data_IF_762642417965
#
_entry.id   IF_762642417965
#
_cell.length_a   1.000
_cell.length_b   1.000
_cell.length_c   1.000
_cell.angle_alpha   90.00
_cell.angle_beta   90.00
_cell.angle_gamma   90.00
#
_symmetry.space_group_name_H-M   'P 1'
#
loop_
_entity.id
_entity.type
_entity.pdbx_description
1 polymer ?
#
# COMPACT_ATOMS: atom_id res chain seq x y z
N UNK A 1 -6.96 -20.22 31.02
CA UNK A 1 -6.54 -18.87 31.92
C UNK A 1 -6.59 -17.81 31.77
N UNK A 2 -7.10 -16.76 32.99
CA UNK A 2 -7.49 -15.19 32.41
C UNK A 2 -5.81 -14.69 32.77
N UNK A 3 -6.25 -13.70 32.62
CA UNK A 3 -5.07 -12.15 32.80
C UNK A 3 -3.98 -12.78 33.69
N UNK A 4 -4.48 -13.15 34.52
CA UNK A 4 -3.93 -13.59 35.77
C UNK A 4 -3.26 -15.05 36.55
N UNK A 5 -3.84 -15.68 35.71
CA UNK A 5 -2.93 -17.15 35.81
C UNK A 5 -4.10 -17.87 36.51
N UNK A 6 -4.94 -17.81 36.72
CA UNK A 6 -6.58 -18.42 37.57
C UNK A 6 -6.65 -19.33 36.38
N UNK A 7 -7.54 -20.27 37.02
CA UNK A 7 -8.08 -21.21 36.24
C UNK A 7 -10.13 -20.30 36.29
N UNK A 8 -10.20 -20.48 34.62
CA UNK A 8 -11.43 -20.05 34.87
C UNK A 8 -12.08 -21.22 34.94
N UNK A 9 -13.81 -20.99 35.27
CA UNK A 9 -14.70 -21.43 35.81
C UNK A 9 -15.22 -21.35 34.38
N UNK A 10 -15.71 -22.22 33.47
CA UNK A 10 -16.39 -22.62 32.36
C UNK A 10 -17.93 -21.95 32.87
N UNK A 11 -18.76 -21.01 31.90
CA UNK A 11 -19.97 -20.85 32.15
C UNK A 11 -20.82 -22.33 31.99
N UNK A 12 -20.66 -23.50 31.29
CA UNK A 12 -21.22 -24.38 31.72
C UNK A 12 -21.38 -24.85 33.38
N UNK A 13 -20.64 -24.76 33.93
CA UNK A 13 -20.13 -25.50 35.09
C UNK A 13 -20.92 -24.63 36.53
N UNK A 14 -20.89 -23.66 36.09
CA UNK A 14 -21.79 -22.22 36.61
C UNK A 14 -23.31 -22.98 37.27
N UNK A 15 -24.05 -22.94 36.02
CA UNK A 15 -25.54 -23.41 35.59
C UNK A 15 -25.48 -22.90 33.75
N UNK A 16 -26.80 -24.27 33.72
CA UNK A 16 -27.03 -24.53 32.58
C UNK A 16 -27.66 -22.84 31.86
N UNK A 17 -27.96 -22.17 32.03
CA UNK A 17 -28.30 -20.84 32.25
C UNK A 17 -27.79 -19.78 31.89
N UNK A 18 -26.44 -19.49 32.74
CA UNK A 18 -25.56 -18.70 33.14
C UNK A 18 -25.22 -17.69 31.72
N UNK A 19 -24.99 -18.74 30.81
CA UNK A 19 -24.85 -18.02 29.63
C UNK A 19 -26.00 -17.65 28.36
N UNK A 20 -26.75 -17.68 28.76
CA UNK A 20 -28.39 -17.05 28.72
C UNK A 20 -27.71 -15.44 29.24
N UNK A 21 -27.88 -15.84 30.52
CA UNK A 21 -27.95 -14.40 31.48
C UNK A 21 -26.84 -13.56 31.34
N UNK A 22 -25.52 -13.65 31.26
CA UNK A 22 -24.70 -12.78 30.79
C UNK A 22 -24.77 -11.89 29.67
N UNK A 23 -25.38 -13.14 28.59
CA UNK A 23 -25.42 -12.23 27.27
C UNK A 23 -27.09 -11.54 27.44
N UNK A 24 -27.85 -11.15 28.52
CA UNK A 24 -28.55 -10.87 29.05
C UNK A 24 -28.60 -9.29 29.41
N UNK A 25 -27.65 -9.32 30.69
CA UNK A 25 -27.50 -8.79 31.71
C UNK A 25 -26.12 -7.76 30.80
N UNK A 26 -25.09 -8.52 29.43
CA UNK A 26 -24.84 -7.65 28.59
C UNK A 26 -25.22 -6.79 27.87
N UNK A 27 -26.46 -7.22 27.48
CA UNK A 27 -27.25 -6.64 26.11
C UNK A 27 -27.84 -5.08 27.07
N UNK A 28 -28.32 -5.21 28.63
CA UNK A 28 -28.96 -4.27 29.08
C UNK A 28 -27.60 -3.03 29.74
N UNK A 29 -26.53 -3.79 29.78
CA UNK A 29 -25.43 -2.91 29.97
C UNK A 29 -24.77 -1.80 29.01
N UNK A 30 -25.39 -2.59 27.68
CA UNK A 30 -24.80 -2.19 26.16
C UNK A 30 -23.25 -2.66 25.99
N UNK A 31 -22.93 -3.75 27.06
CA UNK A 31 -21.39 -4.15 26.93
C UNK A 31 -21.48 -5.31 25.84
N UNK A 32 -20.30 -5.51 25.61
CA UNK A 32 -19.75 -6.67 23.90
C UNK A 32 -19.57 -7.44 24.98
N UNK A 33 -19.67 -8.76 24.31
CA UNK A 33 -19.44 -9.98 24.84
C UNK A 33 -18.49 -10.41 24.19
N UNK A 34 -17.65 -11.78 24.57
CA UNK A 34 -16.58 -12.13 24.33
C UNK A 34 -16.54 -12.43 22.86
N UNK A 35 -18.05 -13.31 22.69
CA UNK A 35 -17.89 -13.57 21.22
C UNK A 35 -18.00 -12.34 20.05
N UNK A 36 -18.77 -11.49 20.32
CA UNK A 36 -18.76 -10.11 19.45
C UNK A 36 -17.50 -9.50 19.47
N UNK A 37 -16.62 -9.04 21.13
CA UNK A 37 -15.27 -8.63 20.31
C UNK A 37 -14.34 -9.70 19.50
N UNK A 38 -14.28 -10.83 19.73
CA UNK A 38 -14.09 -11.86 18.58
C UNK A 38 -14.51 -11.95 17.26
N UNK A 39 -15.80 -11.65 17.22
CA UNK A 39 -16.02 -11.34 15.91
C UNK A 39 -15.67 -10.35 15.19
N UNK A 40 -15.70 -8.91 16.03
CA UNK A 40 -14.89 -7.43 15.59
C UNK A 40 -13.79 -7.80 15.17
N UNK A 41 -12.73 -8.28 15.79
CA UNK A 41 -11.55 -8.46 15.84
C UNK A 41 -11.03 -9.43 14.67
N UNK A 42 -11.89 -10.24 14.74
CA UNK A 42 -11.65 -11.18 12.86
C UNK A 42 -12.43 -10.47 11.68
N UNK A 43 -12.99 -9.69 11.72
CA UNK A 43 -13.89 -8.39 10.93
C UNK A 43 -12.31 -7.75 10.45
N UNK A 44 -11.81 -7.00 11.45
CA UNK A 44 -10.61 -5.93 11.39
C UNK A 44 -9.69 -6.39 10.58
N UNK A 45 -9.20 -8.08 11.03
CA UNK A 45 -7.82 -9.13 10.82
C UNK A 45 -8.68 -8.80 8.82
N UNK A 46 -9.63 -9.15 8.77
CA UNK A 46 -9.82 -9.29 7.35
C UNK A 46 -9.91 -8.15 6.54
N UNK A 47 -10.54 -7.08 6.56
CA UNK A 47 -10.29 -5.61 6.77
C UNK A 47 -8.42 -5.58 6.57
N UNK A 48 -7.70 -5.49 7.08
CA UNK A 48 -6.15 -5.27 6.90
C UNK A 48 -5.56 -5.62 6.04
N UNK A 49 -5.94 -7.52 6.03
CA UNK A 49 -5.49 -8.61 5.38
C UNK A 49 -5.70 -7.87 4.05
N UNK A 50 -6.89 -7.74 3.32
CA UNK A 50 -7.65 -7.34 2.11
C UNK A 50 -6.82 -5.99 1.71
N UNK A 51 -6.67 -5.34 2.39
CA UNK A 51 -6.33 -4.12 1.72
C UNK A 51 -4.94 -4.46 2.01
N UNK A 52 -3.83 -5.20 2.31
CA UNK A 52 -2.41 -5.34 2.40
C UNK A 52 -2.05 -6.34 1.44
N UNK A 53 -3.18 -6.99 1.10
CA UNK A 53 -2.94 -8.06 0.10
C UNK A 53 -2.91 -7.20 -1.41
N UNK A 54 -3.66 -5.91 -1.67
CA UNK A 54 -4.02 -5.33 -2.67
C UNK A 54 -2.64 -4.86 -3.50
N UNK A 55 -1.67 -4.48 -2.83
CA UNK A 55 -0.48 -4.02 -2.74
C UNK A 55 0.73 -5.18 -2.73
N UNK A 56 0.55 -6.39 -2.10
CA UNK A 56 1.22 -6.78 -1.58
C UNK A 56 1.70 -8.01 -2.63
N UNK A 57 3.14 -7.95 -3.49
CA UNK A 57 4.07 -8.86 -3.86
C UNK A 57 4.25 -10.40 -3.50
N UNK A 58 4.84 -10.78 -2.29
CA UNK A 58 4.84 -11.46 -1.92
C UNK A 58 4.81 -11.79 -0.44
N UNK A 59 4.43 -12.93 0.40
CA UNK A 59 4.51 -13.18 1.53
C UNK A 59 5.07 -11.87 2.36
N UNK A 60 6.54 -12.14 2.15
CA UNK A 60 7.22 -11.17 3.50
C UNK A 60 6.56 -9.82 3.47
N UNK A 61 6.52 -8.88 1.77
CA UNK A 61 5.88 -7.81 1.80
C UNK A 61 4.45 -7.81 2.49
N UNK A 62 3.72 -9.19 2.20
CA UNK A 62 2.32 -9.13 3.25
C UNK A 62 2.77 -8.77 4.50
N UNK A 63 3.66 -9.66 4.98
CA UNK A 63 4.07 -9.91 6.74
C UNK A 63 4.10 -8.46 7.31
N UNK A 64 4.85 -7.97 6.09
CA UNK A 64 5.83 -6.31 6.83
C UNK A 64 4.44 -5.31 6.63
N UNK A 65 3.79 -5.41 5.55
CA UNK A 65 2.32 -4.55 5.80
C UNK A 65 1.40 -4.81 6.66
N UNK A 66 1.05 -5.62 6.81
CA UNK A 66 0.18 -6.34 8.20
C UNK A 66 1.00 -6.02 9.30
N UNK A 67 2.43 -6.19 10.22
CA UNK A 67 3.07 -5.77 10.87
C UNK A 67 2.95 -3.90 10.64
N UNK A 68 3.01 -3.27 10.18
CA UNK A 68 2.51 -1.72 10.13
C UNK A 68 0.98 -1.40 10.02
N UNK A 69 0.32 -2.18 10.00
CA UNK A 69 -1.04 -2.19 10.65
C UNK A 69 -1.49 -2.86 12.23
N UNK A 70 -0.02 -3.15 12.89
CA UNK A 70 -0.52 -3.33 14.51
C UNK A 70 -0.73 -5.40 14.19
N UNK A 71 -0.75 -5.85 13.03
CA UNK A 71 -0.52 -7.31 13.08
C UNK A 71 0.86 -8.18 12.72
N UNK A 72 0.64 -9.12 13.58
CA UNK A 72 1.77 -10.36 13.63
C UNK A 72 1.03 -11.28 12.95
N UNK A 73 1.88 -11.44 11.17
CA UNK A 73 1.44 -12.62 10.83
C UNK A 73 2.69 -14.05 10.91
N UNK A 74 1.94 -15.22 11.71
CA UNK A 74 2.53 -16.25 11.98
C UNK A 74 2.65 -17.64 9.87
N UNK A 75 3.24 -17.37 8.81
CA UNK A 75 3.45 -18.25 8.29
C UNK A 75 3.45 -19.91 8.31
N UNK A 76 2.84 -20.86 8.44
CA UNK A 76 3.14 -21.98 8.53
C UNK A 76 3.40 -23.11 7.29
N UNK A 77 4.64 -23.31 6.98
CA UNK A 77 5.46 -24.10 6.07
C UNK A 77 5.25 -25.72 5.48
N UNK A 78 5.05 -26.41 4.71
CA UNK A 78 5.02 -27.38 4.06
C UNK A 78 6.27 -27.67 3.24
N UNK A 79 6.64 -29.02 3.48
CA UNK A 79 8.02 -29.61 2.93
C UNK A 79 7.87 -29.52 1.25
N UNK A 80 6.50 -29.85 1.11
CA UNK A 80 6.05 -30.32 -0.45
C UNK A 80 5.65 -28.93 -0.79
N UNK A 81 4.60 -28.08 -0.13
CA UNK A 81 4.06 -27.27 -0.80
C UNK A 81 4.35 -25.48 -0.71
N UNK A 82 5.47 -24.99 0.19
CA UNK A 82 5.80 -24.11 0.68
C UNK A 82 4.79 -23.77 2.30
N UNK A 83 4.41 -22.62 1.61
CA UNK A 83 3.64 -22.10 2.55
C UNK A 83 1.99 -22.26 2.35
N UNK A 84 1.46 -22.97 3.35
CA UNK A 84 0.59 -23.98 3.69
C UNK A 84 -1.09 -23.42 4.55
N UNK A 85 -0.22 -22.72 5.29
CA UNK A 85 -0.99 -21.83 6.31
C UNK A 85 -0.71 -20.67 6.76
N UNK A 86 -1.67 -19.90 7.35
CA UNK A 86 -1.28 -18.70 8.15
C UNK A 86 -2.25 -18.25 9.04
N UNK A 87 -1.40 -17.51 10.67
CA UNK A 87 -1.99 -17.00 11.20
C UNK A 87 -1.88 -15.89 11.77
N UNK A 88 -2.64 -15.08 12.45
CA UNK A 88 -2.87 -13.76 12.61
C UNK A 88 -3.52 -13.49 13.77
N UNK A 89 -2.47 -12.18 14.53
CA UNK A 89 -2.66 -12.39 16.36
C UNK A 89 -2.23 -10.48 15.69
N UNK A 90 -3.36 -9.81 16.31
CA UNK A 90 -2.97 -8.48 17.03
C UNK A 90 -2.13 -8.57 18.02
N UNK A 91 -1.37 -7.23 17.75
CA UNK A 91 -0.42 -6.65 18.85
C UNK A 91 -0.64 -6.62 20.19
N UNK A 92 -1.71 -6.15 20.43
CA UNK A 92 -2.32 -5.77 21.66
C UNK A 92 -2.53 -7.32 22.60
N UNK A 93 -2.85 -8.55 21.41
CA UNK A 93 -2.80 -9.67 21.99
C UNK A 93 -1.83 -10.74 22.33
N UNK A 94 -0.51 -9.55 22.34
CA UNK A 94 0.50 -10.03 22.62
C UNK A 94 0.99 -9.90 23.90
N UNK A 95 1.38 -10.78 25.04
CA UNK A 95 2.15 -10.36 26.21
C UNK A 95 3.89 -9.72 26.32
N UNK A 96 3.90 -8.35 25.85
CA UNK A 96 5.71 -8.17 25.58
C UNK A 96 6.48 -8.69 26.54
N UNK A 97 6.34 -9.02 27.45
CA UNK A 97 7.17 -9.15 28.09
C UNK A 97 7.85 -10.97 28.46
N UNK A 98 6.92 -11.48 27.80
CA UNK A 98 7.05 -13.10 28.05
C UNK A 98 7.03 -13.61 26.02
N UNK A 99 7.35 -12.43 25.33
CA UNK A 99 6.66 -12.99 24.17
C UNK A 99 5.28 -14.11 23.81
N UNK A 100 4.93 -14.22 24.71
CA UNK A 100 3.52 -15.46 23.90
C UNK A 100 2.44 -14.47 24.26
N UNK A 101 1.72 -15.31 23.15
CA UNK A 101 0.49 -14.59 22.74
C UNK A 101 -0.32 -15.52 23.71
N UNK A 102 -1.48 -14.41 24.19
CA UNK A 102 -2.86 -14.53 25.25
C UNK A 102 -3.61 -15.55 24.32
N UNK A 103 -3.49 -15.99 23.63
CA UNK A 103 -3.96 -17.02 21.73
C UNK A 103 -2.80 -17.36 20.79
N UNK A 104 -2.85 -18.15 20.38
CA UNK A 104 -1.93 -18.66 18.88
C UNK A 104 -2.47 -18.08 18.07
N UNK A 105 -3.50 -16.46 18.22
CA UNK A 105 -3.56 -15.95 16.84
C UNK A 105 -5.18 -16.88 16.56
N UNK A 106 -5.76 -16.28 15.52
CA UNK A 106 -6.48 -16.55 14.50
C UNK A 106 -6.05 -17.45 13.08
N UNK A 107 -6.61 -19.13 12.66
CA UNK A 107 -6.12 -19.17 11.69
C UNK A 107 -7.23 -18.73 10.43
N UNK A 108 -6.36 -18.24 9.08
CA UNK A 108 -6.70 -17.65 8.38
C UNK A 108 -8.11 -18.17 8.00
N UNK A 109 -9.10 -19.80 7.87
CA UNK A 109 -10.08 -20.42 7.79
C UNK A 109 -11.28 -19.78 9.16
N UNK A 110 -10.20 -19.23 10.00
CA UNK A 110 -11.57 -18.71 11.08
C UNK A 110 -11.60 -17.45 11.11
N UNK A 111 -10.91 -16.92 10.05
CA UNK A 111 -10.91 -15.28 10.16
C UNK A 111 -12.05 -15.19 8.37
N UNK A 112 -12.15 -16.10 7.73
CA UNK A 112 -12.64 -15.98 6.43
C UNK A 112 -12.61 -17.15 5.77
N UNK A 113 -13.64 -17.36 5.07
CA UNK A 113 -14.18 -18.96 4.29
C UNK A 113 -13.79 -18.87 2.81
N UNK A 114 -13.70 -17.25 2.26
CA UNK A 114 -13.71 -16.76 1.41
C UNK A 114 -12.24 -16.74 0.67
N UNK A 115 -11.29 -16.51 1.40
CA UNK A 115 -9.62 -16.53 0.90
C UNK A 115 -8.90 -17.95 1.43
N UNK A 116 -8.04 -18.42 0.52
CA UNK A 116 -7.53 -19.40 0.70
C UNK A 116 -5.53 -19.06 0.29
N UNK A 117 -4.84 -19.37 1.01
CA UNK A 117 -3.92 -19.23 0.07
C UNK A 117 -3.06 -19.42 -1.11
N UNK A 118 -3.96 -20.58 -1.82
CA UNK A 118 -3.73 -20.54 -3.01
C UNK A 118 -4.16 -18.94 -3.62
N UNK A 119 -5.37 -18.39 -2.97
CA UNK A 119 -6.21 -17.43 -3.71
C UNK A 119 -4.87 -16.17 -3.37
N UNK A 120 -4.32 -16.25 -2.45
CA UNK A 120 -3.05 -15.37 -2.24
C UNK A 120 -2.22 -15.08 -3.14
N UNK A 121 -1.65 -16.72 -3.43
CA UNK A 121 -0.54 -16.56 -4.35
C UNK A 121 -1.09 -16.12 -5.38
N UNK A 122 -2.16 -16.17 -6.17
CA UNK A 122 -2.36 -15.40 -7.67
C UNK A 122 -2.66 -14.39 -7.51
N UNK A 123 -3.04 -13.70 -6.23
CA UNK A 123 -3.01 -12.33 -6.37
C UNK A 123 -1.97 -11.80 -6.37
N UNK A 124 -0.65 -12.30 -5.68
CA UNK A 124 0.75 -12.09 -5.83
C UNK A 124 0.92 -11.81 -7.49
N UNK A 125 0.30 -13.42 -8.18
CA UNK A 125 0.96 -13.04 -9.64
C UNK A 125 0.25 -11.68 -10.37
N UNK A 126 -1.06 -11.54 -9.92
CA UNK A 126 -1.39 -10.13 -10.74
C UNK A 126 -1.17 -8.98 -10.08
N UNK A 127 -0.80 -8.67 -8.99
CA UNK A 127 0.11 -7.67 -8.67
C UNK A 127 1.13 -7.47 -9.08
N UNK A 128 2.07 -8.86 -9.52
CA UNK A 128 3.40 -8.63 -10.13
C UNK A 128 3.38 -8.32 -11.60
N UNK A 129 2.27 -8.98 -12.54
CA UNK A 129 1.78 -8.68 -13.72
C UNK A 129 1.68 -6.90 -14.26
N UNK A 130 0.78 -6.12 -12.88
CA UNK A 130 -0.14 -4.82 -13.43
C UNK A 130 1.47 -4.10 -12.93
N UNK A 131 2.34 -4.52 -11.63
CA UNK A 131 3.59 -3.57 -11.65
C UNK A 131 4.03 -3.77 -13.00
N UNK A 132 4.51 -4.59 -13.46
CA UNK A 132 5.21 -4.74 -14.85
C UNK A 132 4.58 -3.65 -15.99
N UNK A 133 3.37 -3.79 -16.02
CA UNK A 133 2.11 -3.06 -16.98
C UNK A 133 2.66 -1.46 -16.27
N UNK A 134 2.70 -1.11 -15.75
CA UNK A 134 3.04 0.32 -15.37
C UNK A 134 4.26 0.88 -15.78
N UNK A 135 5.24 -0.13 -15.11
CA UNK A 135 6.21 -0.11 -15.52
C UNK A 135 6.51 0.44 -16.63
N UNK A 136 6.14 -0.99 -17.62
CA UNK A 136 6.36 -0.29 -19.44
C UNK A 136 5.51 1.19 -20.02
N UNK A 137 4.21 1.21 -19.04
CA UNK A 137 3.54 2.36 -19.80
C UNK A 137 4.62 3.81 -18.78
N UNK A 138 5.39 3.49 -18.32
CA UNK A 138 5.80 4.92 -17.58
C UNK A 138 6.93 5.18 -18.53
N UNK A 139 7.73 3.74 -18.56
CA UNK A 139 9.23 3.83 -19.91
C UNK A 139 8.55 4.51 -20.80
N UNK A 140 7.27 3.78 -21.77
CA UNK A 140 7.01 4.67 -22.81
C UNK A 140 6.50 6.22 -22.99
N UNK A 141 5.88 6.28 -22.02
CA UNK A 141 5.73 7.97 -20.94
C UNK A 141 6.95 8.97 -21.39
N UNK A 142 8.24 8.16 -20.73
CA UNK A 142 9.22 8.79 -20.59
C UNK A 142 9.88 9.43 -22.28
N UNK A 143 9.94 8.22 -22.83
CA UNK A 143 10.51 8.08 -23.40
C UNK A 143 9.97 9.30 -25.12
N UNK A 144 8.68 9.54 -25.16
CA UNK A 144 7.71 10.23 -25.73
C UNK A 144 7.97 11.95 -24.83
N UNK A 145 8.44 11.85 -23.94
CA UNK A 145 8.73 13.44 -23.31
C UNK A 145 10.20 13.76 -23.39
N UNK A 146 11.09 12.67 -23.51
CA UNK A 146 12.75 13.04 -24.33
C UNK A 146 12.39 12.77 -25.42
N UNK A 147 11.38 12.66 -26.61
CA UNK A 147 11.35 12.97 -28.26
C UNK A 147 10.34 14.58 -28.31
N UNK A 148 9.44 14.60 -27.35
CA UNK A 148 9.09 15.98 -27.36
C UNK A 148 10.43 17.20 -26.59
N UNK A 149 11.02 16.83 -26.29
CA UNK A 149 12.06 17.89 -25.71
C UNK A 149 13.43 17.95 -26.76
N UNK A 150 13.51 17.14 -27.56
CA UNK A 150 14.50 16.61 -28.54
C UNK A 150 14.01 17.71 -29.56
N UNK A 151 12.41 17.64 -29.61
CA UNK A 151 11.79 18.33 -31.01
C UNK A 151 11.62 20.01 -30.56
N UNK A 152 11.82 20.14 -29.86
CA UNK A 152 11.41 21.62 -29.22
C UNK A 152 13.18 22.02 -29.06
N UNK A 153 13.68 21.32 -28.89
CA UNK A 153 15.31 22.12 -29.05
C UNK A 153 15.82 22.23 -30.14
N UNK A 154 15.37 21.14 -30.98
CA UNK A 154 16.29 21.27 -32.73
C UNK A 154 15.37 22.75 -33.31
N UNK A 155 13.41 22.92 -33.23
CA UNK A 155 13.39 24.07 -33.53
C UNK A 155 13.47 25.08 -33.08
N UNK A 156 14.13 25.27 -31.48
CA UNK A 156 14.47 26.54 -30.97
C UNK A 156 16.18 27.07 -31.69
N UNK A 157 16.61 25.73 -31.80
CA UNK A 157 17.89 26.55 -32.76
C UNK A 157 18.13 26.71 -34.11
N UNK A 158 17.28 25.64 -34.95
CA UNK A 158 16.64 26.57 -36.30
C UNK A 158 16.26 27.67 -36.00
N UNK A 159 15.55 27.96 -35.35
CA UNK A 159 14.63 29.43 -34.76
C UNK A 159 15.75 30.36 -34.92
N UNK A 160 16.80 30.28 -34.03
CA UNK A 160 18.04 31.00 -33.94
C UNK A 160 18.88 30.95 -35.24
N UNK A 161 19.58 30.08 -35.66
CA UNK A 161 20.15 30.10 -36.78
C UNK A 161 19.17 30.98 -37.95
N UNK A 162 18.25 30.60 -37.94
CA UNK A 162 17.21 31.44 -39.11
C UNK A 162 17.01 32.91 -38.52
N UNK A 163 17.06 33.54 -37.70
CA UNK A 163 17.20 35.03 -36.99
C UNK A 163 18.64 35.28 -37.21
N UNK A 164 19.87 34.63 -37.30
CA UNK A 164 21.03 34.53 -37.56
C UNK A 164 21.24 34.99 -38.91
N UNK A 165 20.66 34.21 -39.91
CA UNK A 165 20.74 34.65 -41.24
C UNK A 165 19.92 35.65 -41.77
N UNK A 166 18.82 36.66 -40.89
CA UNK A 166 18.15 37.19 -41.37
C UNK A 166 18.33 38.54 -40.96
N UNK A 167 19.58 38.67 -39.86
CA UNK A 167 20.07 40.18 -39.23
C UNK A 167 20.44 40.31 -40.42
N UNK A 168 20.25 42.02 -40.90
CA UNK A 168 20.73 42.70 -42.03
C UNK A 168 22.23 42.81 -42.55
N UNK A 169 22.76 41.84 -42.77
CA UNK A 169 24.81 42.32 -42.51
C UNK A 169 24.72 43.00 -43.46
N UNK A 170 24.54 44.27 -43.49
CA UNK A 170 24.58 45.24 -44.79
C UNK A 170 23.83 46.85 -43.82
N UNK A 171 24.55 47.69 -43.30
CA UNK A 171 24.20 48.72 -43.08
C UNK A 171 24.43 49.67 -44.31
N UNK A 172 23.64 50.04 -44.76
CA UNK A 172 23.71 50.55 -46.51
C UNK A 172 24.47 52.04 -45.62
N UNK A 173 25.76 52.34 -46.66
CA UNK A 173 26.35 53.68 -46.82
C UNK A 173 25.56 55.19 -46.32
N UNK A 174 24.59 55.07 -46.75
CA UNK A 174 23.31 56.16 -46.88
C UNK A 174 23.37 56.58 -45.51
N UNK A 175 23.30 55.87 -44.07
CA UNK A 175 22.67 56.28 -42.52
C UNK A 175 24.08 56.99 -42.44
N UNK A 176 25.45 56.87 -42.59
CA UNK A 176 26.28 57.66 -42.14
C UNK A 176 26.68 59.31 -42.73
N UNK A 177 26.17 59.14 -43.87
CA UNK A 177 25.87 60.60 -44.88
C UNK A 177 24.98 61.18 -44.06
N UNK A 178 23.64 60.87 -43.78
CA UNK A 178 22.90 61.49 -42.79
C UNK A 178 23.10 61.66 -41.49
N UNK A 179 23.68 61.03 -40.88
CA UNK A 179 24.46 61.46 -39.29
C UNK A 179 25.45 62.55 -39.57
N UNK A 180 25.90 62.84 -40.58
CA UNK A 180 27.60 63.64 -41.04
C UNK A 180 26.31 65.02 -41.32
N UNK A 181 25.41 65.39 -42.55
CA UNK A 181 24.64 66.01 -42.23
C UNK A 181 24.21 66.71 -41.22
N UNK A 182 23.44 66.36 -40.37
CA UNK A 182 22.77 66.99 -39.21
C UNK A 182 23.88 66.97 -38.58
N UNK A 183 24.98 66.86 -38.09
CA UNK A 183 26.35 67.72 -37.62
C UNK A 183 26.53 69.21 -37.84
N UNK A 184 26.08 69.42 -39.36
CA UNK A 184 26.61 70.56 -39.86
C UNK A 184 25.33 71.80 -39.84
N UNK A 185 24.62 71.09 -38.84
CA UNK A 185 23.33 72.42 -38.95
C UNK A 185 23.39 72.49 -37.49
N UNK A 186 24.47 72.82 -36.77
CA UNK A 186 24.45 73.41 -34.88
C UNK A 186 25.41 74.39 -34.77
#
# INVERSE_FOLDING_TARGET
MNTYGENTITAHKIGENFGKVVREVCRELNLKTDIEIGKEKKQMMYYALTNSLKYAKNFDDLVMKMHLKGYRVTLSQNVKDGISGMRIVRYEDINHQTERQYKAGYKLSEITNKLKIADIKSTFNSNFERAEHIQTLLGQMRESEETEISRTNISKEIGKTVDEFLKPTYTAPDDELLKRKKRKFR
#
